data_IF_329261655952
#
_entry.id   IF_329261655952
#
_cell.length_a   1.000
_cell.length_b   1.000
_cell.length_c   1.000
_cell.angle_alpha   90.00
_cell.angle_beta   90.00
_cell.angle_gamma   90.00
#
_symmetry.space_group_name_H-M   'P 1'
#
loop_
_entity.id
_entity.type
_entity.pdbx_description
1 polymer ?
#
# COMPACT_ATOMS: atom_id res chain seq x y z
N UNK A 1 -17.25 17.17 9.73
CA UNK A 1 -17.28 18.23 9.70
C UNK A 1 -17.06 18.96 8.15
N UNK A 2 -17.90 18.34 7.26
CA UNK A 2 -17.73 18.80 5.85
C UNK A 2 -18.91 19.59 5.42
N UNK A 3 -20.33 19.25 6.64
CA UNK A 3 -21.44 19.94 6.28
C UNK A 3 -21.70 21.05 6.07
N UNK A 4 -21.01 21.99 6.32
CA UNK A 4 -21.18 23.56 7.24
C UNK A 4 -21.05 24.94 6.19
N UNK A 5 -20.23 24.59 5.28
CA UNK A 5 -19.54 25.90 4.72
C UNK A 5 -19.89 26.23 3.16
N UNK A 6 -21.33 25.79 3.24
CA UNK A 6 -21.49 26.08 1.53
C UNK A 6 -22.35 27.70 1.34
N UNK A 7 -22.14 28.18 2.58
CA UNK A 7 -23.03 29.31 1.87
C UNK A 7 -22.46 30.87 2.18
N UNK A 8 -21.32 30.94 2.18
CA UNK A 8 -20.80 32.44 2.04
C UNK A 8 -19.73 32.29 0.82
N UNK A 9 -19.11 32.15 -0.08
CA UNK A 9 -17.89 32.68 -1.18
C UNK A 9 -18.49 32.52 -2.70
N UNK A 10 -19.32 32.57 -3.41
CA UNK A 10 -19.46 33.27 -4.50
C UNK A 10 -18.51 34.88 -5.02
N UNK A 11 -17.76 34.39 -4.80
CA UNK A 11 -16.68 35.47 -5.30
C UNK A 11 -15.75 34.93 -6.64
N UNK A 12 -16.01 35.57 -7.68
CA UNK A 12 -16.02 34.92 -9.16
C UNK A 12 -14.90 33.96 -9.36
N UNK A 13 -15.20 32.67 -9.67
CA UNK A 13 -14.38 31.84 -10.22
C UNK A 13 -13.96 31.85 -11.47
N UNK A 14 -12.69 32.47 -12.12
CA UNK A 14 -11.98 33.08 -13.08
C UNK A 14 -11.63 31.75 -13.31
N UNK A 15 -11.79 31.27 -14.67
CA UNK A 15 -11.38 29.79 -15.17
C UNK A 15 -9.83 28.86 -14.81
N UNK A 16 -10.97 28.50 -13.45
CA UNK A 16 -9.69 27.60 -12.90
C UNK A 16 -8.94 26.58 -14.36
N UNK A 17 -7.96 26.45 -14.86
CA UNK A 17 -7.45 24.95 -15.88
C UNK A 17 -7.67 24.13 -14.97
N UNK A 18 -7.96 23.06 -16.09
CA UNK A 18 -8.10 21.82 -14.90
C UNK A 18 -6.28 21.14 -14.66
N UNK A 19 -5.19 21.94 -15.13
CA UNK A 19 -3.74 21.90 -15.08
C UNK A 19 -3.47 22.58 -13.79
N UNK A 20 -4.32 23.73 -13.31
CA UNK A 20 -4.69 24.30 -11.82
C UNK A 20 -4.94 23.55 -10.79
N UNK A 21 -6.31 22.82 -11.64
CA UNK A 21 -6.68 21.93 -10.61
C UNK A 21 -6.08 20.43 -10.40
N UNK A 22 -5.18 19.79 -11.14
CA UNK A 22 -4.79 18.51 -10.96
C UNK A 22 -3.78 18.99 -10.21
N UNK A 23 -2.94 20.16 -10.27
CA UNK A 23 -1.79 20.40 -9.31
C UNK A 23 -1.97 20.84 -8.24
N UNK A 24 -3.47 21.57 -7.62
CA UNK A 24 -3.62 21.54 -6.33
C UNK A 24 -4.24 20.33 -5.97
N UNK A 25 -4.66 19.26 -6.62
CA UNK A 25 -4.73 18.02 -6.39
C UNK A 25 -3.50 17.26 -5.77
N UNK A 26 -3.07 17.21 -6.51
CA UNK A 26 -1.68 16.87 -6.57
C UNK A 26 -0.67 17.44 -5.02
N UNK A 27 -0.96 18.67 -4.81
CA UNK A 27 -0.04 19.52 -4.00
C UNK A 27 -0.85 19.15 -2.41
N UNK A 28 -2.14 19.11 -2.41
CA UNK A 28 -3.32 18.57 -1.55
C UNK A 28 -3.25 17.04 -1.50
N UNK A 29 -2.31 16.39 -1.88
CA UNK A 29 -1.90 14.82 -1.88
C UNK A 29 -2.80 14.14 -0.73
N UNK A 30 -3.90 13.00 -0.68
CA UNK A 30 -3.73 12.34 1.05
C UNK A 30 -2.20 11.72 1.44
N UNK A 31 -2.20 12.11 2.76
CA UNK A 31 -0.98 10.99 3.16
C UNK A 31 -1.66 9.78 4.04
N UNK A 32 -0.37 9.00 3.77
CA UNK A 32 -0.59 7.46 4.53
C UNK A 32 -0.50 7.29 5.52
N UNK A 33 -1.70 6.94 6.99
CA UNK A 33 -1.85 6.72 7.91
C UNK A 33 -1.53 5.19 8.61
N UNK A 34 0.10 5.05 8.25
CA UNK A 34 0.14 3.62 8.92
C UNK A 34 0.07 3.19 10.45
N UNK A 35 -0.60 4.32 11.03
CA UNK A 35 -0.93 4.20 12.89
C UNK A 35 -2.25 4.10 12.74
N UNK A 36 -2.87 4.44 12.10
CA UNK A 36 -4.55 4.48 12.27
C UNK A 36 -5.09 3.01 11.26
N UNK A 37 -4.13 2.64 10.33
CA UNK A 37 -4.86 2.12 8.92
C UNK A 37 -3.96 0.53 9.51
N UNK A 38 -4.81 -0.46 9.03
CA UNK A 38 -4.42 -2.29 9.05
C UNK A 38 -3.33 -2.79 8.23
N UNK A 39 -3.36 -2.17 6.49
CA UNK A 39 -2.16 -2.24 6.06
C UNK A 39 -1.85 -1.12 5.34
N UNK A 40 -0.79 -0.48 5.38
CA UNK A 40 0.04 0.84 4.49
C UNK A 40 -1.02 2.27 5.27
N UNK A 41 -1.77 2.33 6.10
CA UNK A 41 -2.37 3.45 6.29
C UNK A 41 -2.93 4.22 4.84
N UNK A 42 -3.49 3.55 3.62
CA UNK A 42 -3.90 3.98 2.17
C UNK A 42 -5.36 4.50 2.38
N UNK A 43 -6.29 3.49 3.09
CA UNK A 43 -7.56 3.95 3.13
C UNK A 43 -8.01 4.72 3.92
N UNK A 44 -6.60 4.72 5.33
CA UNK A 44 -6.86 5.85 6.51
C UNK A 44 -6.33 6.95 6.38
N UNK A 45 -5.71 7.17 5.19
CA UNK A 45 -5.30 8.49 4.71
C UNK A 45 -6.11 8.89 3.89
N UNK A 46 -6.96 8.68 3.00
CA UNK A 46 -7.38 8.96 2.16
C UNK A 46 -9.25 9.15 2.58
N UNK A 47 -9.53 8.17 3.90
CA UNK A 47 -10.90 8.70 4.43
C UNK A 47 -10.59 9.85 5.41
N UNK A 48 -9.35 10.18 6.00
CA UNK A 48 -9.03 11.18 6.80
C UNK A 48 -9.22 12.61 5.98
N UNK A 49 -8.46 12.63 4.40
CA UNK A 49 -8.47 13.73 4.05
C UNK A 49 -9.99 14.17 3.29
N UNK A 50 -10.82 13.36 3.59
CA UNK A 50 -12.05 13.75 2.56
C UNK A 50 -13.23 13.18 3.43
N UNK A 51 -12.94 13.17 5.01
CA UNK A 51 -14.00 12.75 5.95
C UNK A 51 -15.06 11.85 5.94
N UNK A 52 -14.27 10.53 5.23
CA UNK A 52 -15.06 9.46 4.79
C UNK A 52 -14.68 8.41 5.95
N UNK A 53 -15.77 7.52 6.26
CA UNK A 53 -15.06 6.13 6.83
C UNK A 53 -14.02 5.40 5.98
N UNK A 54 -12.86 5.06 6.37
CA UNK A 54 -11.74 4.06 5.97
C UNK A 54 -12.46 3.44 5.22
N UNK A 55 -13.39 2.36 6.25
CA UNK A 55 -14.17 1.02 5.69
C UNK A 55 -15.24 1.36 4.51
N UNK A 56 -15.85 1.96 4.50
CA UNK A 56 -16.32 2.41 2.76
C UNK A 56 -15.05 2.26 1.47
N UNK A 57 -14.01 3.04 2.12
CA UNK A 57 -12.72 3.20 0.98
C UNK A 57 -12.00 1.80 0.75
N UNK A 58 -12.33 0.64 1.76
CA UNK A 58 -11.30 -0.40 1.91
C UNK A 58 -12.39 -1.51 0.58
N UNK A 59 -13.83 -1.21 1.04
CA UNK A 59 -14.37 -1.99 0.04
C UNK A 59 -14.88 -1.52 -1.51
N UNK A 60 -14.62 -0.01 -1.23
CA UNK A 60 -14.38 -0.08 -2.93
C UNK A 60 -13.50 -0.54 -3.89
N UNK A 61 -11.85 -1.00 -2.88
CA UNK A 61 -10.85 -1.13 -3.69
C UNK A 61 -11.37 -2.64 -3.56
N UNK A 62 -12.00 -3.10 -2.50
CA UNK A 62 -12.04 -5.15 -2.38
C UNK A 62 -13.20 -5.07 -3.92
N UNK A 63 -14.24 -3.72 -3.85
CA UNK A 63 -15.15 -4.43 -5.31
C UNK A 63 -13.99 -3.50 -6.47
N UNK A 64 -13.50 -2.97 -6.84
CA UNK A 64 -12.66 -2.82 -7.93
C UNK A 64 -11.60 -4.26 -8.48
N UNK A 65 -11.00 -4.74 -7.05
CA UNK A 65 -10.40 -6.07 -7.08
C UNK A 65 -11.37 -7.04 -8.03
N UNK A 66 -12.24 -6.95 -7.86
CA UNK A 66 -13.03 -8.19 -8.14
C UNK A 66 -13.82 -7.87 -9.93
N UNK A 67 -13.89 -6.41 -10.07
CA UNK A 67 -14.04 -6.16 -11.41
C UNK A 67 -13.26 -5.78 -11.85
N UNK A 68 -11.86 -6.57 -12.17
CA UNK A 68 -11.47 -6.50 -13.05
C UNK A 68 -9.49 -5.80 -12.80
N UNK A 69 -9.23 -6.20 -10.96
CA UNK A 69 -8.13 -6.45 -10.17
C UNK A 69 -7.58 -5.15 -10.10
N UNK A 70 -8.07 -4.04 -10.48
CA UNK A 70 -7.53 -2.27 -10.63
C UNK A 70 -7.24 -2.01 -9.18
N UNK A 71 -8.42 -2.58 -8.18
CA UNK A 71 -8.31 -2.01 -6.74
C UNK A 71 -7.12 -2.14 -6.35
N UNK A 72 -6.16 -3.56 -6.56
CA UNK A 72 -5.08 -4.07 -6.16
C UNK A 72 -3.78 -3.61 -7.00
N UNK A 73 -3.48 -2.87 -8.41
CA UNK A 73 -2.50 -2.06 -8.27
C UNK A 73 -3.18 -0.67 -8.00
N UNK A 74 -4.37 -0.36 -8.20
CA UNK A 74 -4.55 1.45 -7.55
C UNK A 74 -4.21 1.22 -5.91
N UNK A 75 -3.93 0.39 -4.92
CA UNK A 75 -3.77 0.04 -3.71
C UNK A 75 -2.07 0.25 -3.54
N UNK A 76 -1.52 -0.91 -4.69
CA UNK A 76 -0.05 -0.60 -4.10
C UNK A 76 0.53 0.54 -4.95
N UNK A 77 0.08 1.01 -6.25
CA UNK A 77 0.66 2.71 -6.35
C UNK A 77 0.13 3.83 -5.47
N UNK A 78 -1.33 3.86 -5.16
CA UNK A 78 -1.13 4.60 -3.32
C UNK A 78 -0.38 4.58 -2.35
N UNK A 79 0.13 3.29 -2.34
CA UNK A 79 1.10 2.64 -1.38
C UNK A 79 2.57 3.01 -1.60
N UNK A 80 3.21 3.47 -3.15
CA UNK A 80 4.70 3.95 -3.34
C UNK A 80 4.25 5.54 -3.49
N UNK A 81 3.07 5.85 -4.14
CA UNK A 81 3.24 7.67 -4.17
C UNK A 81 2.85 8.44 -3.03
N UNK A 82 1.71 8.11 -2.27
CA UNK A 82 1.58 8.69 -1.06
C UNK A 82 2.59 9.09 -0.29
N UNK A 83 2.88 10.15 0.26
CA UNK A 83 3.90 10.62 1.09
C UNK A 83 3.36 9.72 2.76
N UNK A 84 4.14 9.03 3.58
CA UNK A 84 3.91 9.11 5.14
C UNK A 84 3.59 10.08 6.21
N UNK A 85 2.54 10.28 6.62
CA UNK A 85 2.34 11.20 7.55
C UNK A 85 3.45 11.67 8.34
N UNK A 86 4.25 13.07 8.06
CA UNK A 86 5.86 13.25 8.72
C UNK A 86 7.17 13.18 7.74
N UNK A 87 6.98 12.50 6.72
CA UNK A 87 7.52 12.37 5.65
C UNK A 87 7.96 13.05 4.34
N UNK A 88 8.87 14.00 4.36
CA UNK A 88 9.33 14.58 3.17
C UNK A 88 8.86 14.23 1.59
N UNK A 89 9.22 12.91 1.42
CA UNK A 89 9.24 11.94 0.29
C UNK A 89 8.25 10.77 0.43
N UNK A 90 7.67 10.79 -0.83
CA UNK A 90 6.81 9.46 -0.94
C UNK A 90 8.10 8.38 -1.13
N UNK A 91 7.27 6.87 -1.27
CA UNK A 91 8.16 5.48 -1.15
C UNK A 91 8.79 5.94 -2.52
N UNK A 92 8.11 5.90 -3.58
CA UNK A 92 8.64 5.92 -5.08
C UNK A 92 9.91 7.28 -5.01
N UNK A 93 9.64 8.30 -4.67
CA UNK A 93 10.92 8.78 -4.46
C UNK A 93 11.92 9.13 -3.47
N UNK A 94 11.91 8.08 -2.82
CA UNK A 94 12.76 7.63 -1.52
C UNK A 94 13.61 6.52 -2.38
N UNK A 95 13.24 5.74 -3.85
CA UNK A 95 13.83 4.94 -4.69
C UNK A 95 14.78 5.92 -5.23
N UNK A 96 14.31 6.86 -5.86
CA UNK A 96 14.91 7.64 -6.78
C UNK A 96 15.89 8.80 -6.14
N UNK A 97 16.28 8.45 -4.86
CA UNK A 97 17.04 9.14 -3.77
C UNK A 97 16.52 10.61 -4.17
N UNK A 98 15.56 11.29 -4.00
CA UNK A 98 15.12 12.23 -3.61
C UNK A 98 14.33 12.54 -2.48
N UNK A 99 14.96 12.91 -1.26
CA UNK A 99 14.37 13.24 -0.21
C UNK A 99 14.54 12.20 0.97
N UNK A 100 13.83 12.62 2.38
CA UNK A 100 13.63 11.81 3.29
C UNK A 100 12.62 10.91 3.74
N UNK A 101 12.72 9.60 3.79
CA UNK A 101 11.52 8.55 3.83
C UNK A 101 11.66 7.76 5.30
N UNK A 102 11.04 7.76 6.11
CA UNK A 102 11.25 6.64 7.30
C UNK A 102 11.06 5.06 6.92
N UNK A 103 10.73 4.73 5.95
CA UNK A 103 10.03 3.37 5.29
C UNK A 103 11.31 3.08 4.84
N UNK A 104 11.67 1.86 5.29
CA UNK A 104 13.13 1.24 4.89
C UNK A 104 13.25 0.53 2.92
N UNK A 105 14.14 1.18 2.21
CA UNK A 105 14.48 1.13 1.03
C UNK A 105 13.91 -0.35 0.50
N UNK A 106 14.30 -1.40 0.65
CA UNK A 106 13.79 -2.89 0.60
C UNK A 106 12.35 -2.69 0.50
N UNK A 107 11.77 -2.18 1.78
CA UNK A 107 10.07 -2.33 1.60
C UNK A 107 9.75 -1.63 0.12
N UNK A 108 10.55 -0.44 0.27
CA UNK A 108 9.49 -0.15 -0.98
C UNK A 108 10.02 -0.90 -2.51
N UNK A 109 11.14 -1.21 -2.65
CA UNK A 109 11.39 -2.25 -3.71
C UNK A 109 10.52 -3.35 -3.67
N UNK A 110 10.21 -4.02 -2.54
CA UNK A 110 9.22 -5.06 -3.19
C UNK A 110 7.98 -4.43 -3.51
N UNK A 111 7.80 -3.55 -2.60
CA UNK A 111 5.88 -3.08 -3.42
C UNK A 111 6.50 -2.82 -4.93
N UNK A 112 7.27 -1.79 -5.41
CA UNK A 112 7.52 -1.73 -6.63
C UNK A 112 7.31 -2.84 -7.52
N UNK A 113 7.99 -4.09 -7.33
CA UNK A 113 8.24 -5.23 -8.01
C UNK A 113 7.20 -6.02 -7.73
N UNK A 114 6.58 -6.02 -6.46
CA UNK A 114 4.51 -6.88 -6.89
C UNK A 114 4.16 -5.46 -7.51
N UNK A 115 4.10 -3.85 -7.11
CA UNK A 115 3.18 -3.37 -8.46
C UNK A 115 3.28 -3.60 -9.77
N UNK A 116 4.36 -3.83 -10.40
CA UNK A 116 5.03 -4.21 -11.87
C UNK A 116 4.44 -5.35 -12.00
N UNK A 117 4.54 -6.97 -11.28
CA UNK A 117 3.80 -7.73 -11.22
C UNK A 117 2.07 -7.90 -11.62
N UNK A 118 1.83 -7.06 -10.51
CA UNK A 118 0.27 -7.18 -10.60
C UNK A 118 -0.34 -6.03 -11.75
N UNK A 119 0.70 -5.23 -12.04
CA UNK A 119 0.19 -4.31 -13.69
C UNK A 119 0.58 -5.50 -14.46
N UNK A 120 1.63 -6.56 -14.61
CA UNK A 120 1.74 -7.18 -15.64
C UNK A 120 0.85 -8.16 -16.15
N UNK A 121 0.26 -8.71 -15.04
CA UNK A 121 -0.93 -10.35 -14.72
C UNK A 121 -2.01 -9.75 -14.89
N UNK A 122 -2.47 -8.10 -14.13
CA UNK A 122 -3.86 -7.70 -13.83
C UNK A 122 -3.57 -6.45 -15.13
N UNK A 123 -2.78 -6.14 -15.88
CA UNK A 123 -3.32 -5.01 -16.70
C UNK A 123 -4.79 -3.98 -16.92
N UNK A 124 -5.08 -2.68 -16.74
CA UNK A 124 -6.23 -2.36 -17.50
C UNK A 124 -6.86 -3.47 -18.70
N UNK A 125 -6.03 -3.71 -19.31
CA UNK A 125 -6.01 -4.46 -20.72
C UNK A 125 -6.05 -5.77 -21.11
N UNK A 126 -5.97 -7.10 -20.51
CA UNK A 126 -5.45 -8.05 -19.77
C UNK A 126 -6.39 -8.44 -20.07
N UNK A 127 -5.95 -9.58 -20.99
CA UNK A 127 -6.90 -10.60 -21.70
C UNK A 127 -7.54 -11.77 -21.22
N UNK A 128 -8.79 -11.35 -20.82
CA UNK A 128 -10.08 -12.68 -20.45
C UNK A 128 -10.99 -11.84 -20.53
N UNK A 129 -11.44 -10.48 -19.74
CA UNK A 129 -12.70 -9.94 -19.74
C UNK A 129 -12.80 -8.23 -19.66
N UNK A 130 -13.21 -8.00 -21.30
CA UNK A 130 -13.86 -7.21 -21.69
C UNK A 130 -13.65 -6.07 -20.72
N UNK A 131 -12.60 -5.24 -20.74
CA UNK A 131 -12.47 -3.36 -20.77
C UNK A 131 -12.78 -3.15 -18.89
N UNK A 132 -13.14 -4.18 -18.30
CA UNK A 132 -14.08 -4.06 -16.61
C UNK A 132 -13.02 -3.50 -15.95
N UNK A 133 -11.82 -3.96 -16.41
CA UNK A 133 -10.56 -3.06 -15.53
C UNK A 133 -10.32 -1.57 -15.53
N UNK A 134 -10.56 -1.03 -16.86
CA UNK A 134 -10.50 0.27 -17.26
C UNK A 134 -11.98 0.90 -16.34
N UNK A 135 -12.82 0.39 -16.68
CA UNK A 135 -14.62 1.14 -16.31
C UNK A 135 -14.28 1.67 -14.38
N UNK A 136 -13.22 0.34 -13.89
CA UNK A 136 -13.20 0.23 -12.74
C UNK A 136 -12.29 1.44 -12.01
N UNK A 137 -11.25 1.44 -12.91
CA UNK A 137 -10.07 2.65 -12.72
C UNK A 137 -10.69 4.02 -12.94
N UNK A 138 -11.77 3.90 -14.35
CA UNK A 138 -12.00 5.57 -14.06
C UNK A 138 -13.29 5.62 -13.69
N UNK A 139 -13.74 4.98 -12.63
CA UNK A 139 -14.90 4.77 -11.88
C UNK A 139 -14.03 5.17 -10.50
N UNK A 140 -13.22 4.58 -9.99
CA UNK A 140 -12.12 5.02 -8.98
C UNK A 140 -11.45 6.37 -8.75
N UNK A 141 -10.78 6.45 -10.08
CA UNK A 141 -10.44 8.14 -10.52
C UNK A 141 -11.38 9.00 -10.83
N UNK A 142 -13.01 9.11 -10.98
CA UNK A 142 -14.38 9.82 -11.16
C UNK A 142 -14.37 9.79 -9.31
N UNK A 143 -14.11 9.04 -8.68
CA UNK A 143 -14.86 8.78 -7.32
C UNK A 143 -13.70 9.99 -6.42
N UNK A 144 -12.74 9.65 -6.62
CA UNK A 144 -11.69 10.05 -5.92
C UNK A 144 -11.81 11.83 -6.37
N UNK A 145 -11.73 12.07 -7.71
CA UNK A 145 -12.37 13.57 -7.94
C UNK A 145 -13.50 14.20 -7.67
N UNK A 146 -14.67 13.27 -7.23
CA UNK A 146 -16.06 13.75 -7.14
C UNK A 146 -15.93 14.23 -5.29
N UNK A 147 -15.07 13.35 -4.40
CA UNK A 147 -15.14 13.66 -3.58
C UNK A 147 -13.41 15.14 -2.93
N UNK A 148 -12.96 15.34 -3.86
CA UNK A 148 -12.05 16.20 -3.83
C UNK A 148 -13.05 17.46 -4.04
N UNK A 149 -13.73 17.56 -4.79
CA UNK A 149 -15.19 18.97 -5.35
C UNK A 149 -15.62 19.33 -3.97
N UNK A 150 -16.18 18.06 -3.35
CA UNK A 150 -16.95 17.91 -2.24
C UNK A 150 -15.99 18.79 -0.91
N UNK A 151 -15.06 18.14 -0.59
CA UNK A 151 -13.75 18.75 0.34
C UNK A 151 -12.60 19.29 -0.05
N UNK A 152 -12.69 20.07 -0.95
CA UNK A 152 -10.91 20.90 -1.72
C UNK A 152 -10.32 21.49 -0.58
N UNK A 153 -10.77 21.81 0.63
CA UNK A 153 -9.91 22.82 1.42
C UNK A 153 -9.15 20.75 2.52
N UNK A 154 -7.91 21.02 2.71
CA UNK A 154 -7.13 20.11 3.66
C UNK A 154 -7.54 20.18 4.78
N UNK A 155 -7.35 19.16 5.66
CA UNK A 155 -7.35 19.39 7.18
C UNK A 155 -6.40 19.87 7.73
N UNK A 156 -7.37 20.40 8.96
CA UNK A 156 -6.45 21.53 9.81
C UNK A 156 -4.56 21.42 10.27
N UNK A 157 -4.14 20.32 10.09
CA UNK A 157 -3.11 20.00 10.50
C UNK A 157 -2.11 20.08 9.38
N UNK A 158 -2.85 20.13 8.03
CA UNK A 158 -1.99 20.43 6.63
C UNK A 158 -1.98 22.02 6.54
N UNK A 159 -3.04 22.91 7.60
CA UNK A 159 -3.04 24.25 7.13
C UNK A 159 -2.34 25.23 8.79
N UNK A 160 -1.65 24.27 9.25
CA UNK A 160 -0.75 24.68 10.25
C UNK A 160 0.65 25.57 9.23
N UNK A 161 1.54 26.67 9.33
CA UNK A 161 2.24 27.68 9.02
C UNK A 161 3.27 26.87 9.53
N UNK A 162 3.73 25.78 10.44
CA UNK A 162 4.55 24.88 10.12
C UNK A 162 5.26 24.26 9.20
N UNK A 163 3.64 23.61 8.87
CA UNK A 163 3.32 21.87 8.09
C UNK A 163 3.55 23.09 6.41
N UNK A 164 3.16 24.13 6.21
CA UNK A 164 3.04 24.59 4.96
C UNK A 164 4.77 25.25 4.69
N UNK A 165 5.57 26.21 5.57
CA UNK A 165 6.89 26.57 5.78
C UNK A 165 7.67 25.40 4.78
N UNK A 166 8.02 24.26 5.55
CA UNK A 166 9.06 23.43 4.80
C UNK A 166 8.28 22.37 3.40
N UNK A 167 7.22 22.79 2.77
CA UNK A 167 6.56 22.03 1.82
C UNK A 167 6.53 23.21 0.65
N UNK A 168 5.82 24.47 0.83
CA UNK A 168 5.44 25.54 0.21
C UNK A 168 6.19 26.95 -0.66
N UNK A 169 7.52 26.45 -0.57
CA UNK A 169 8.36 27.60 -1.48
C UNK A 169 7.83 26.78 -2.69
N UNK A 170 7.27 27.79 -3.48
CA UNK A 170 6.88 27.87 -5.19
C UNK A 170 8.16 27.53 -6.15
N UNK A 171 8.97 26.36 -6.56
CA UNK A 171 9.49 26.33 -7.55
C UNK A 171 9.11 26.26 -8.65
N UNK A 172 8.54 27.47 -9.17
CA UNK A 172 8.46 26.78 -10.72
C UNK A 172 9.19 25.69 -11.34
N UNK A 173 8.55 25.03 -12.33
CA UNK A 173 9.41 23.69 -13.34
C UNK A 173 10.01 24.63 -14.44
N UNK A 174 11.88 24.47 -14.72
CA UNK A 174 12.72 24.98 -15.37
C UNK A 174 13.40 26.19 -14.98
N UNK A 175 13.35 26.59 -13.45
CA UNK A 175 14.30 27.69 -13.75
C UNK A 175 15.92 27.14 -13.21
N UNK A 176 16.65 27.42 -14.08
CA UNK A 176 17.95 27.66 -13.64
C UNK A 176 19.26 28.59 -13.10
N UNK A 177 18.62 28.84 -11.78
CA UNK A 177 19.68 29.61 -11.22
C UNK A 177 19.38 29.48 -9.43
N UNK A 178 20.10 28.96 -9.11
CA UNK A 178 20.80 29.24 -7.29
C UNK A 178 21.15 30.56 -7.11
N UNK A 179 20.01 31.54 -7.36
CA UNK A 179 20.43 32.89 -6.57
C UNK A 179 19.96 33.03 -4.93
N UNK A 180 21.23 33.41 -3.82
CA UNK A 180 21.06 33.33 -2.70
C UNK A 180 20.27 34.91 -2.32
N UNK A 181 19.05 34.76 -3.04
CA UNK A 181 17.81 35.98 -2.47
C UNK A 181 16.66 34.83 -1.49
N UNK A 182 16.76 33.94 -1.30
CA UNK A 182 15.94 33.48 0.08
C UNK A 182 15.27 34.13 1.24
N UNK A 183 16.26 35.50 1.54
CA UNK A 183 15.47 35.79 2.61
C UNK A 183 14.92 37.28 1.67
N UNK A 184 13.94 37.17 1.74
CA UNK A 184 13.06 38.61 1.36
C UNK A 184 11.86 38.17 0.89
N UNK A 185 10.80 38.49 2.00
CA UNK A 185 9.10 38.57 1.58
C UNK A 185 8.17 37.76 1.77
N UNK A 186 7.74 37.71 3.32
CA UNK A 186 6.58 37.74 3.89
C UNK A 186 6.40 38.64 5.18
N UNK A 187 5.98 39.92 4.81
CA UNK A 187 5.71 40.82 5.87
C UNK A 187 5.82 41.83 6.41
N UNK A 188 7.25 42.65 6.19
CA UNK A 188 7.38 43.80 7.09
C UNK A 188 6.35 44.68 5.67
N UNK A 189 5.30 45.49 6.18
CA UNK A 189 5.10 46.87 5.37
C UNK A 189 5.46 47.91 6.41
N UNK A 190 6.55 48.73 6.04
CA UNK A 190 6.66 50.00 6.98
C UNK A 190 5.29 50.76 6.70
N UNK A 191 5.23 51.52 7.54
CA UNK A 191 4.27 52.38 7.61
C UNK A 191 4.24 53.65 5.98
N UNK A 192 3.53 53.85 5.65
CA UNK A 192 3.43 54.68 4.01
C UNK A 192 3.53 56.01 4.49
N UNK A 193 4.74 56.91 4.52
CA UNK A 193 4.94 58.16 5.11
C UNK A 193 4.95 58.50 2.93
N UNK A 194 3.67 58.74 2.82
CA UNK A 194 3.54 60.08 2.44
C UNK A 194 4.93 60.76 1.77
N UNK A 195 5.28 60.19 0.35
CA UNK A 195 6.43 61.17 -0.28
C UNK A 195 5.95 62.73 -0.39
N UNK A 196 5.79 63.34 0.15
CA UNK A 196 5.89 65.02 -0.89
C UNK A 196 6.60 64.99 -1.60
N UNK A 197 6.93 64.68 -2.86
CA UNK A 197 7.86 65.29 -3.58
C UNK A 197 9.02 66.60 -3.21
N UNK A 198 9.97 66.35 -2.73
CA UNK A 198 11.12 67.42 -2.61
C UNK A 198 11.41 67.69 -3.77
N UNK A 199 10.87 69.62 -4.09
CA UNK A 199 11.11 70.32 -5.33
C UNK A 199 12.26 71.14 -4.38
N UNK A 200 13.34 71.45 -5.15
CA UNK A 200 14.91 71.99 -4.48
C UNK A 200 14.93 73.45 -4.48
N UNK A 201 13.57 74.11 -3.92
CA UNK A 201 13.49 75.30 -3.34
C UNK A 201 12.76 75.02 -2.30
N UNK A 202 12.55 74.55 -1.21
CA UNK A 202 11.93 75.10 0.24
C UNK A 202 12.44 75.51 1.16
N UNK A 203 12.46 77.12 1.21
CA UNK A 203 13.01 77.99 2.20
C UNK A 203 12.57 77.86 3.50
N UNK A 204 13.69 77.25 4.52
CA UNK A 204 12.90 77.74 5.98
C UNK A 204 11.92 78.20 6.27
N UNK A 205 10.64 77.95 6.76
CA UNK A 205 9.40 79.16 7.57
C UNK A 205 10.13 80.21 8.89
N UNK A 206 10.24 81.17 7.87
CA UNK A 206 10.51 82.16 8.82
C UNK A 206 10.15 83.15 10.05
N UNK A 207 8.93 82.09 10.63
CA UNK A 207 8.24 82.07 12.02
C UNK A 207 7.99 80.89 11.90
N UNK A 208 8.00 80.81 13.44
CA UNK A 208 7.48 79.78 14.60
C UNK A 208 6.16 80.01 14.80
N UNK A 209 5.17 79.64 14.93
CA UNK A 209 4.02 79.90 15.47
C UNK A 209 3.56 78.70 16.74
N UNK A 210 4.17 79.50 18.04
CA UNK A 210 3.76 77.89 18.75
C UNK A 210 2.14 78.10 18.42
N UNK A 211 2.10 76.52 18.89
CA UNK A 211 0.86 75.95 18.79
C UNK A 211 0.41 76.52 20.60
N UNK A 212 -0.97 76.86 20.53
CA UNK A 212 -1.78 78.14 21.82
C UNK A 212 -1.69 76.74 22.92
N UNK A 213 -1.19 77.13 23.98
CA UNK A 213 -0.96 76.18 25.06
C UNK A 213 -2.31 76.23 25.69
N UNK A 214 -3.15 75.01 25.97
CA UNK A 214 -4.11 74.57 26.54
C UNK A 214 -4.66 75.54 27.45
N UNK A 215 -5.68 76.65 27.70
CA UNK A 215 -5.64 77.41 28.53
C UNK A 215 -6.32 77.06 30.00
N UNK A 216 -5.29 77.03 30.95
CA UNK A 216 -5.68 77.01 32.61
C UNK A 216 -7.00 77.47 32.89
N UNK A 217 -8.07 76.80 33.19
CA UNK A 217 -9.16 77.23 33.83
C UNK A 217 -8.51 78.04 35.39
N UNK A 218 -8.50 79.45 35.20
CA UNK A 218 -7.99 79.71 36.22
C UNK A 218 -9.34 79.88 37.36
N UNK A 219 -9.85 79.37 38.24
CA UNK A 219 -10.80 79.14 38.97
C UNK A 219 -10.02 79.50 40.83
N UNK A 220 -9.94 80.74 41.13
CA UNK A 220 -9.44 80.99 42.43
C UNK A 220 -9.78 80.44 43.37
N UNK A 221 -9.66 79.92 43.63
CA UNK A 221 -10.25 79.50 45.39
C UNK A 221 -8.57 79.78 45.97
N UNK A 222 -8.26 80.23 47.04
CA UNK A 222 -7.06 80.94 47.94
C UNK A 222 -7.40 79.72 48.93
N UNK A 223 -5.92 79.02 49.47
CA UNK A 223 -5.73 78.90 50.23
C UNK A 223 -3.92 78.61 50.26
N UNK A 224 -3.24 79.18 50.44
CA UNK A 224 -1.28 78.79 50.93
C UNK A 224 -0.92 77.77 51.97
N UNK A 225 -0.87 76.80 51.11
CA UNK A 225 -0.10 75.46 51.95
C UNK A 225 1.20 74.82 51.15
N UNK A 226 2.30 74.84 51.94
CA UNK A 226 3.49 75.16 51.18
C UNK A 226 3.57 73.83 51.51
N UNK A 227 4.39 73.07 50.30
CA UNK A 227 4.51 71.95 50.21
C UNK A 227 5.84 71.33 50.67
N UNK A 228 5.56 70.87 51.86
CA UNK A 228 6.29 69.97 52.70
C UNK A 228 7.38 68.87 51.76
N UNK A 229 8.38 69.02 51.92
CA UNK A 229 9.52 68.34 50.90
C UNK A 229 10.10 66.72 52.26
N UNK A 230 9.32 66.62 53.23
CA UNK A 230 9.60 65.56 54.45
C UNK A 230 9.22 64.29 54.17
N UNK A 231 10.21 63.62 53.40
CA UNK A 231 9.72 62.08 53.73
C UNK A 231 9.44 61.33 55.08
N UNK A 232 7.97 61.33 54.65
CA UNK A 232 7.43 60.73 56.40
C UNK A 232 7.20 58.71 56.03
N UNK A 233 8.40 58.05 56.72
CA UNK A 233 8.33 56.80 56.22
C UNK A 233 7.44 56.14 57.43
N UNK A 234 5.97 55.87 57.09
CA UNK A 234 5.04 55.35 57.92
C UNK A 234 4.47 53.74 57.31
N UNK A 235 4.36 52.81 58.16
CA UNK A 235 4.01 50.91 57.93
C UNK A 235 2.87 51.10 57.28
N UNK A 236 3.30 50.16 56.48
CA UNK A 236 2.54 49.56 55.16
C UNK A 236 1.06 48.61 55.94
N UNK A 237 0.01 49.69 55.20
CA UNK A 237 -1.44 48.94 55.65
C UNK A 237 -2.06 48.50 54.44
N UNK A 238 -2.47 47.09 53.86
CA UNK A 238 -2.47 46.78 52.58
C UNK A 238 -4.31 46.44 52.62
N UNK A 239 -5.05 47.22 51.86
CA UNK A 239 -6.44 46.84 51.57
C UNK A 239 -6.21 46.32 49.90
N UNK A 240 -6.46 45.14 49.73
CA UNK A 240 -6.61 45.05 48.39
C UNK A 240 -7.79 45.64 47.56
N UNK A 241 -7.05 45.93 46.29
CA UNK A 241 -7.73 45.36 45.07
C UNK A 241 -6.53 45.82 44.14
N UNK A 242 -6.85 45.39 42.55
CA UNK A 242 -6.79 45.35 41.40
C UNK A 242 -5.55 46.24 40.65
N UNK A 243 -4.46 46.40 40.45
CA UNK A 243 -4.13 47.43 39.61
C UNK A 243 -4.63 47.79 38.35
N UNK A 244 -5.37 48.64 37.93
CA UNK A 244 -5.89 48.89 36.76
C UNK A 244 -4.55 49.35 35.85
N UNK A 245 -4.01 48.43 35.05
CA UNK A 245 -2.95 49.04 34.39
C UNK A 245 -3.05 49.83 33.11
N UNK A 246 -2.93 51.01 33.35
CA UNK A 246 -2.68 52.44 32.11
C UNK A 246 -1.59 52.15 31.01
N UNK A 247 -1.43 51.30 30.01
CA UNK A 247 -0.16 51.70 29.35
C UNK A 247 0.44 53.03 28.85
N UNK A 248 1.09 53.33 29.58
CA UNK A 248 1.93 54.71 29.46
C UNK A 248 1.71 55.32 27.71
N UNK A 249 1.96 56.85 27.76
CA UNK A 249 1.65 57.74 25.95
C UNK A 249 2.62 57.53 25.44
N UNK A 250 3.82 57.41 25.79
CA UNK A 250 4.63 56.80 24.95
C UNK A 250 5.27 55.46 25.37
N UNK A 251 5.36 54.59 24.46
CA UNK A 251 5.97 53.58 25.11
C UNK A 251 7.47 53.75 24.17
N UNK A 252 8.47 53.73 25.10
CA UNK A 252 9.58 54.15 24.80
C UNK A 252 9.96 52.44 24.08
N UNK A 253 9.73 51.97 24.84
CA UNK A 253 10.26 50.29 24.58
C UNK A 253 9.05 49.51 25.71
N UNK A 254 8.69 50.52 26.99
CA UNK A 254 8.16 49.61 27.86
C UNK A 254 6.65 48.48 27.77
N UNK A 255 7.42 47.52 27.06
CA UNK A 255 7.37 46.38 27.67
C UNK A 255 5.89 46.24 28.54
N UNK A 256 4.77 46.21 27.87
CA UNK A 256 3.49 45.97 28.48
C UNK A 256 3.45 43.94 28.55
N UNK A 257 4.11 43.77 30.11
CA UNK A 257 4.14 43.02 30.05
C UNK A 257 3.19 41.93 29.29
N UNK A 258 1.95 42.54 29.09
CA UNK A 258 0.55 41.71 28.25
C UNK A 258 1.16 42.13 26.23
N UNK A 259 1.54 42.78 26.07
CA UNK A 259 2.56 42.80 24.59
C UNK A 259 3.38 42.03 24.41
N UNK A 260 3.72 41.56 25.42
CA UNK A 260 4.94 40.45 24.85
C UNK A 260 4.55 39.29 25.66
N UNK A 261 3.13 38.34 25.74
CA UNK A 261 2.10 37.59 25.77
C UNK A 261 2.04 37.15 24.38
N UNK A 262 3.44 36.82 23.80
CA UNK A 262 3.37 35.51 21.93
C UNK A 262 2.43 34.95 23.23
N UNK A 263 1.38 34.69 22.05
CA UNK A 263 0.37 33.38 22.60
C UNK A 263 1.68 32.18 22.70
N UNK A 264 1.48 31.41 23.77
CA UNK A 264 2.49 30.58 24.03
C UNK A 264 2.44 29.63 22.88
N UNK A 265 3.95 29.14 22.54
CA UNK A 265 3.89 28.55 20.89
C UNK A 265 3.02 27.18 21.08
N UNK A 266 1.74 27.51 20.44
CA UNK A 266 1.02 26.48 21.06
C UNK A 266 1.62 25.29 21.42
N UNK A 267 1.70 25.39 22.70
CA UNK A 267 3.05 24.35 23.34
C UNK A 267 2.76 22.77 22.61
N UNK A 268 3.98 22.65 21.87
CA UNK A 268 3.74 21.89 20.53
C UNK A 268 3.99 20.12 21.46
N UNK A 269 2.15 20.02 21.11
CA UNK A 269 1.65 18.85 21.90
C UNK A 269 2.49 17.87 21.19
N UNK A 270 3.04 17.54 21.81
CA UNK A 270 4.04 16.17 20.76
C UNK A 270 2.97 15.17 20.66
N UNK A 271 3.03 15.00 19.06
CA UNK A 271 1.97 14.36 18.66
C UNK A 271 1.81 13.41 19.34
N UNK A 272 0.51 13.30 19.96
CA UNK A 272 0.34 12.09 21.60
C UNK A 272 0.79 11.25 21.37
N UNK A 273 2.45 10.62 21.48
CA UNK A 273 2.97 9.62 20.64
C UNK A 273 2.18 8.24 20.51
N UNK A 274 1.88 7.87 19.29
CA UNK A 274 0.23 7.70 18.62
C UNK A 274 1.38 5.93 19.01
N UNK A 275 0.46 5.03 20.24
CA UNK A 275 1.00 4.26 20.88
C UNK A 275 1.25 3.34 20.05
N UNK A 276 2.34 2.47 19.60
CA UNK A 276 2.27 1.39 19.04
C UNK A 276 1.91 0.31 19.14
N UNK A 277 0.44 0.24 18.54
CA UNK A 277 -0.55 -1.34 19.27
C UNK A 277 0.24 -2.29 18.89
N UNK A 278 0.60 -2.91 20.45
CA UNK A 278 1.62 -3.79 20.74
C UNK A 278 0.92 -5.04 19.34
N UNK A 279 1.73 -5.73 18.63
CA UNK A 279 1.25 -6.93 17.82
C UNK A 279 0.90 -8.03 18.48
N UNK A 280 -0.06 -8.23 18.87
CA UNK A 280 -0.52 -9.54 19.79
C UNK A 280 0.45 -10.46 19.16
N UNK A 281 0.70 -11.45 20.36
CA UNK A 281 1.67 -12.79 20.54
C UNK A 281 0.49 -13.79 19.58
N UNK A 282 -0.92 -13.68 19.82
CA UNK A 282 -1.36 -14.61 19.29
C UNK A 282 -1.04 -15.04 17.92
N UNK A 283 -0.70 -14.22 16.95
CA UNK A 283 -1.12 -14.87 15.55
C UNK A 283 0.71 -15.24 15.26
N UNK A 284 1.21 -14.99 16.20
CA UNK A 284 3.01 -15.65 16.27
C UNK A 284 2.80 -17.09 17.08
N UNK A 285 2.00 -17.53 18.09
CA UNK A 285 1.89 -18.82 18.31
C UNK A 285 0.91 -19.18 17.93
N UNK A 286 0.13 -18.87 16.94
CA UNK A 286 -0.31 -20.15 15.98
C UNK A 286 0.09 -20.02 14.89
N UNK A 287 0.79 -19.34 14.23
CA UNK A 287 1.76 -19.72 12.96
C UNK A 287 2.44 -21.04 13.54
N UNK A 288 3.59 -20.27 14.72
CA UNK A 288 4.24 -21.00 15.26
C UNK A 288 4.03 -22.50 15.36
N UNK A 289 2.52 -22.67 16.03
CA UNK A 289 1.94 -24.06 15.93
C UNK A 289 1.71 -24.76 14.80
N UNK A 290 0.71 -23.91 13.92
CA UNK A 290 0.93 -24.55 12.36
C UNK A 290 2.27 -25.13 11.78
N UNK A 291 3.38 -24.21 11.90
CA UNK A 291 4.55 -25.17 11.05
C UNK A 291 5.17 -26.27 11.87
N UNK A 292 4.74 -26.00 13.30
CA UNK A 292 4.99 -27.01 14.21
C UNK A 292 4.14 -28.65 13.70
N UNK A 293 2.97 -28.55 13.56
CA UNK A 293 2.23 -29.63 13.45
C UNK A 293 2.33 -29.96 11.67
N UNK A 294 2.56 -29.15 10.82
CA UNK A 294 3.43 -29.66 9.39
C UNK A 294 4.56 -30.17 9.43
N UNK A 295 5.36 -29.91 9.94
CA UNK A 295 7.09 -30.64 10.36
C UNK A 295 6.81 -32.10 10.96
N UNK A 296 5.77 -31.99 11.88
CA UNK A 296 5.48 -32.85 12.69
C UNK A 296 5.11 -34.41 12.13
N UNK A 297 3.96 -33.60 10.76
CA UNK A 297 3.10 -34.32 10.14
C UNK A 297 4.10 -35.07 8.77
N UNK A 298 4.86 -34.25 8.47
CA UNK A 298 5.83 -34.45 7.14
C UNK A 298 6.88 -35.66 7.91
N UNK A 299 7.38 -35.01 8.86
CA UNK A 299 8.40 -36.06 9.92
C UNK A 299 8.31 -37.54 10.35
N UNK A 300 6.99 -37.72 10.63
CA UNK A 300 6.34 -38.73 10.35
C UNK A 300 5.80 -39.37 9.30
N UNK A 301 5.64 -38.77 8.42
CA UNK A 301 5.25 -39.43 6.92
C UNK A 301 6.15 -40.26 6.16
N UNK A 302 7.15 -39.31 5.92
CA UNK A 302 9.03 -39.67 5.78
C UNK A 302 9.55 -40.93 6.43
N UNK A 303 9.03 -40.96 8.31
CA UNK A 303 9.32 -41.89 8.82
C UNK A 303 8.74 -43.39 8.07
N UNK A 304 7.27 -43.62 8.30
CA UNK A 304 6.85 -44.51 8.16
C UNK A 304 6.27 -44.67 6.69
N UNK A 305 6.77 -44.52 5.63
CA UNK A 305 7.05 -44.58 4.01
C UNK A 305 5.67 -44.62 3.88
N UNK A 306 4.72 -43.87 4.34
CA UNK A 306 3.32 -44.16 3.78
C UNK A 306 2.94 -42.76 3.15
N UNK A 307 2.21 -42.83 1.72
CA UNK A 307 1.37 -42.04 0.81
C UNK A 307 0.75 -41.25 1.57
N UNK A 308 0.37 -41.34 2.86
CA UNK A 308 -0.88 -40.52 3.59
C UNK A 308 0.12 -39.84 4.01
N UNK A 309 1.09 -39.13 3.89
CA UNK A 309 1.85 -37.58 4.38
C UNK A 309 1.66 -36.70 3.13
N UNK A 310 0.91 -36.79 1.99
CA UNK A 310 0.84 -35.37 0.58
C UNK A 310 1.27 -34.16 1.20
N UNK A 311 1.79 -33.75 0.16
CA UNK A 311 2.06 -32.22 0.56
C UNK A 311 1.33 -31.39 0.74
N UNK A 312 -0.55 -31.81 0.16
CA UNK A 312 -1.66 -31.37 0.38
C UNK A 312 -2.07 -32.02 1.76
N UNK A 313 -1.59 -33.01 2.58
CA UNK A 313 -2.15 -33.16 4.00
C UNK A 313 -1.23 -32.28 4.84
N UNK A 314 -0.09 -32.58 4.80
CA UNK A 314 0.94 -31.26 5.39
C UNK A 314 0.33 -29.82 5.43
N UNK A 315 -0.45 -29.66 4.61
CA UNK A 315 -0.72 -28.27 4.23
C UNK A 315 -2.26 -28.22 5.30
N UNK A 316 -2.97 -29.31 4.80
CA UNK A 316 -4.68 -29.15 5.23
C UNK A 316 -4.07 -29.22 7.04
N UNK A 317 -3.41 -29.46 7.71
CA UNK A 317 -2.75 -29.74 9.27
C UNK A 317 -2.92 -28.28 9.74
N UNK A 318 -1.91 -27.97 8.72
CA UNK A 318 -1.44 -26.48 9.23
C UNK A 318 -2.55 -25.47 9.37
N UNK A 319 -3.59 -25.81 8.29
CA UNK A 319 -4.59 -25.09 7.95
C UNK A 319 -5.69 -25.55 8.88
N UNK A 320 -5.65 -26.52 9.06
CA UNK A 320 -6.53 -27.09 10.83
C UNK A 320 -6.15 -26.01 12.03
N UNK A 321 -5.18 -25.70 12.12
CA UNK A 321 -4.46 -25.51 13.56
C UNK A 321 -4.41 -23.83 13.15
N UNK A 322 -4.58 -23.30 12.26
CA UNK A 322 -5.08 -21.73 11.57
C UNK A 322 -6.00 -21.30 11.55
N UNK A 323 -7.36 -22.25 11.49
CA UNK A 323 -8.64 -22.53 11.45
C UNK A 323 -9.19 -22.29 13.05
N UNK A 324 -8.97 -23.27 14.07
CA UNK A 324 -8.66 -23.38 15.32
C UNK A 324 -8.44 -21.53 15.89
N UNK A 325 -7.39 -21.32 15.29
CA UNK A 325 -6.68 -20.02 16.15
C UNK A 325 -7.59 -19.05 15.56
N UNK A 326 -7.93 -18.97 14.09
CA UNK A 326 -9.40 -17.99 13.86
C UNK A 326 -10.26 -17.92 14.69
N UNK A 327 -10.75 -19.01 15.28
CA UNK A 327 -12.31 -19.19 15.70
C UNK A 327 -12.01 -19.22 17.18
N UNK A 328 -10.74 -19.20 17.57
CA UNK A 328 -10.96 -18.86 19.09
C UNK A 328 -10.30 -16.74 18.99
N UNK A 329 -9.66 -16.64 18.03
CA UNK A 329 -9.38 -15.30 18.01
C UNK A 329 -10.59 -14.72 17.69
N UNK A 330 -11.75 -14.95 16.91
CA UNK A 330 -12.71 -14.44 16.76
C UNK A 330 -13.68 -13.97 17.79
N UNK A 331 -14.13 -15.08 18.84
CA UNK A 331 -14.38 -15.02 20.58
C UNK A 331 -13.80 -13.99 21.55
N UNK A 332 -11.86 -14.09 21.36
CA UNK A 332 -11.10 -13.21 22.04
C UNK A 332 -11.03 -11.87 21.52
N UNK A 333 -11.54 -11.25 20.46
CA UNK A 333 -11.62 -10.24 19.42
C UNK A 333 -9.83 -9.77 18.93
N UNK A 334 -9.07 -10.94 18.59
CA UNK A 334 -7.98 -10.95 18.60
C UNK A 334 -7.25 -11.53 17.38
N UNK A 335 -6.70 -11.56 16.59
CA UNK A 335 -6.15 -12.47 15.31
C UNK A 335 -6.54 -12.38 14.24
N UNK A 336 -6.80 -10.91 13.87
CA UNK A 336 -6.96 -10.66 12.87
C UNK A 336 -6.16 -10.85 11.48
N UNK A 337 -4.50 -10.53 11.80
CA UNK A 337 -3.59 -11.33 11.27
C UNK A 337 -3.45 -12.55 11.11
N UNK A 338 -4.44 -13.44 11.13
CA UNK A 338 -4.49 -14.86 10.77
C UNK A 338 -5.00 -14.82 9.56
N UNK A 339 -6.10 -14.10 9.18
CA UNK A 339 -6.82 -14.26 7.95
C UNK A 339 -6.06 -13.91 6.75
N UNK A 340 -5.02 -12.91 6.95
CA UNK A 340 -3.99 -13.11 5.77
C UNK A 340 -2.98 -13.95 5.74
N UNK A 341 -2.81 -14.96 5.93
CA UNK A 341 -2.10 -15.93 6.17
C UNK A 341 -2.82 -17.34 5.45
N UNK A 342 -4.02 -16.99 6.28
CA UNK A 342 -5.00 -17.95 6.07
C UNK A 342 -5.59 -18.55 4.50
N UNK A 343 -5.65 -17.08 4.56
CA UNK A 343 -6.45 -17.42 2.44
C UNK A 343 -5.19 -17.67 1.20
N UNK A 344 -4.08 -17.46 1.66
CA UNK A 344 -2.83 -17.85 0.64
C UNK A 344 -2.88 -19.25 0.75
N UNK A 345 -2.41 -20.07 2.04
CA UNK A 345 -2.36 -20.98 2.67
C UNK A 345 -3.97 -21.97 2.14
N UNK A 346 -5.27 -21.98 2.43
CA UNK A 346 -5.97 -22.31 1.98
C UNK A 346 -5.73 -22.48 0.22
N UNK A 347 -5.39 -21.18 -0.59
CA UNK A 347 -4.86 -21.67 -1.85
C UNK A 347 -4.03 -22.75 -2.37
N UNK A 348 -3.00 -22.79 -1.26
CA UNK A 348 -1.83 -23.84 -1.65
C UNK A 348 -2.41 -25.04 -1.52
N UNK A 349 -3.47 -25.21 -0.53
CA UNK A 349 -4.07 -26.65 -0.18
C UNK A 349 -5.26 -27.20 -1.14
N UNK A 350 -5.81 -25.88 -1.64
CA UNK A 350 -6.71 -26.43 -2.97
C UNK A 350 -6.17 -26.95 -3.51
N UNK A 351 -4.79 -25.69 -4.65
CA UNK A 351 -3.92 -26.64 -5.62
C UNK A 351 -3.35 -27.75 -5.44
N UNK A 352 -2.90 -28.02 -4.14
CA UNK A 352 -2.11 -28.98 -4.25
C UNK A 352 -2.59 -30.17 -3.88
N UNK A 353 -3.78 -30.90 -3.35
CA UNK A 353 -4.78 -31.71 -3.29
C UNK A 353 -5.65 -31.30 -4.83
N UNK A 354 -5.38 -30.68 -5.64
CA UNK A 354 -5.93 -31.06 -7.13
C UNK A 354 -4.74 -31.68 -7.49
N UNK A 355 -3.34 -31.69 -7.59
CA UNK A 355 -2.17 -32.33 -8.53
C UNK A 355 -2.09 -33.54 -7.99
N UNK A 356 -2.77 -34.32 -6.97
CA UNK A 356 -2.39 -35.24 -5.94
C UNK A 356 -0.99 -35.70 -5.62
N UNK A 357 -0.69 -37.23 -4.81
CA UNK A 357 0.57 -37.17 -4.79
C UNK A 357 1.37 -37.14 -5.96
N UNK A 358 2.44 -36.14 -6.18
CA UNK A 358 3.65 -36.16 -6.92
C UNK A 358 4.95 -37.48 -6.48
N UNK A 359 4.64 -38.73 -6.89
CA UNK A 359 6.14 -39.37 -6.98
C UNK A 359 7.27 -38.76 -7.45
N UNK A 360 8.25 -38.07 -6.78
CA UNK A 360 9.18 -37.45 -7.28
C UNK A 360 10.74 -37.97 -6.96
N UNK A 361 10.26 -39.92 -6.46
CA UNK A 361 11.62 -40.89 -6.61
C UNK A 361 11.74 -41.03 -7.59
N UNK A 362 10.95 -41.00 -9.04
CA UNK A 362 11.14 -41.63 -10.27
C UNK A 362 12.39 -41.24 -10.58
N UNK A 363 13.25 -41.92 -11.58
CA UNK A 363 14.10 -41.67 -12.42
C UNK A 363 14.20 -40.62 -12.91
N UNK A 364 15.24 -39.92 -12.69
CA UNK A 364 15.59 -38.51 -13.34
C UNK A 364 16.55 -38.26 -14.20
N UNK A 365 16.43 -37.54 -15.39
CA UNK A 365 17.65 -37.53 -17.15
C UNK A 365 16.75 -38.17 -18.00
N UNK A 366 17.30 -38.45 -19.24
CA UNK A 366 16.67 -39.01 -20.22
C UNK A 366 16.79 -40.56 -20.27
N UNK A 367 15.98 -40.77 -20.06
CA UNK A 367 15.70 -42.43 -20.06
C UNK A 367 15.10 -43.21 -21.79
N UNK A 368 16.01 -44.04 -22.27
CA UNK A 368 15.66 -44.25 -23.23
C UNK A 368 15.43 -46.16 -22.98
N UNK A 369 14.30 -46.60 -23.35
CA UNK A 369 14.22 -48.41 -23.06
C UNK A 369 13.55 -48.60 -24.56
N UNK A 370 13.89 -49.56 -24.83
CA UNK A 370 13.57 -50.55 -26.23
C UNK A 370 13.51 -52.02 -25.91
N UNK A 371 12.20 -52.06 -25.25
CA UNK A 371 11.93 -53.71 -24.22
C UNK A 371 11.67 -54.53 -26.04
N UNK A 372 12.44 -55.65 -25.87
CA UNK A 372 12.35 -56.95 -27.32
C UNK A 372 11.82 -57.38 -27.04
N UNK A 373 11.00 -58.04 -25.72
CA UNK A 373 10.24 -58.93 -25.46
C UNK A 373 9.38 -58.53 -24.10
N UNK A 374 7.96 -59.53 -24.00
CA UNK A 374 7.13 -59.34 -23.32
C UNK A 374 7.67 -59.16 -21.71
N UNK A 375 8.88 -59.75 -21.57
CA UNK A 375 8.82 -60.42 -20.07
C UNK A 375 10.26 -58.68 -19.85
N UNK A 376 10.26 -58.08 -20.97
CA UNK A 376 11.34 -56.70 -20.89
C UNK A 376 10.62 -55.40 -20.19
N UNK A 377 8.96 -55.39 -20.96
CA UNK A 377 8.25 -54.39 -20.60
C UNK A 377 7.78 -54.90 -18.96
N UNK A 378 8.39 -53.26 -18.61
CA UNK A 378 7.74 -53.47 -17.18
C UNK A 378 6.46 -52.74 -16.74
N UNK A 379 5.83 -53.46 -15.94
CA UNK A 379 4.66 -52.95 -15.53
C UNK A 379 4.21 -51.37 -15.47
N UNK A 380 5.22 -50.49 -14.84
CA UNK A 380 5.21 -49.18 -14.40
C UNK A 380 6.47 -48.30 -15.12
N UNK A 381 6.32 -47.29 -15.23
CA UNK A 381 7.49 -45.85 -15.87
C UNK A 381 7.37 -45.07 -15.32
N UNK A 382 8.05 -44.86 -13.90
CA UNK A 382 7.99 -43.24 -12.98
C UNK A 382 9.12 -42.66 -13.71
N UNK A 383 8.51 -41.45 -14.03
CA UNK A 383 9.56 -40.52 -14.92
C UNK A 383 9.45 -39.18 -13.47
N UNK A 384 9.94 -39.01 -12.82
CA UNK A 384 10.24 -37.91 -11.68
C UNK A 384 10.44 -36.45 -12.41
N UNK A 385 11.54 -36.42 -13.26
CA UNK A 385 12.79 -34.80 -13.72
C UNK A 385 13.15 -35.45 -15.00
N UNK A 386 12.60 -35.56 -16.09
CA UNK A 386 13.31 -35.69 -17.52
C UNK A 386 12.54 -36.09 -18.86
N UNK A 387 12.62 -37.21 -19.56
CA UNK A 387 12.21 -37.55 -20.83
C UNK A 387 12.40 -38.60 -20.70
N UNK A 388 11.05 -39.03 -21.16
CA UNK A 388 11.16 -41.17 -21.11
C UNK A 388 11.17 -41.22 -22.46
N UNK A 389 12.02 -42.17 -23.81
CA UNK A 389 11.63 -42.72 -24.57
C UNK A 389 11.81 -44.11 -24.72
N UNK A 390 10.05 -44.46 -25.07
CA UNK A 390 9.87 -45.77 -25.05
C UNK A 390 9.76 -46.12 -26.56
N UNK A 391 11.05 -47.18 -27.21
CA UNK A 391 10.70 -47.85 -28.65
C UNK A 391 10.08 -48.90 -27.99
N UNK A 392 8.32 -49.05 -28.43
CA UNK A 392 8.31 -50.78 -29.08
C UNK A 392 7.83 -51.38 -30.10
N UNK A 393 8.83 -50.66 -30.88
CA UNK A 393 8.81 -51.33 -32.38
C UNK A 393 9.18 -52.48 -32.79
N UNK A 394 9.97 -53.00 -31.80
CA UNK A 394 10.69 -54.48 -31.66
C UNK A 394 9.77 -55.71 -30.56
N UNK A 395 8.52 -55.05 -30.34
CA UNK A 395 8.24 -55.92 -29.53
C UNK A 395 6.50 -56.63 -30.52
N UNK A 396 6.79 -57.93 -29.66
CA UNK A 396 5.50 -58.68 -30.57
C UNK A 396 4.83 -58.61 -29.42
N UNK A 397 4.07 -58.76 -29.34
CA UNK A 397 2.63 -58.46 -27.90
C UNK A 397 2.44 -60.21 -28.20
N UNK A 398 1.93 -61.39 -27.36
CA UNK A 398 1.58 -62.51 -27.22
C UNK A 398 0.12 -62.55 -26.46
N UNK A 399 -0.13 -61.77 -25.50
CA UNK A 399 -1.20 -61.15 -24.56
C UNK A 399 -1.50 -60.00 -24.28
N UNK A 400 -2.95 -59.25 -23.88
CA UNK A 400 -3.09 -58.10 -23.49
C UNK A 400 -2.39 -57.78 -22.34
N UNK A 401 -1.60 -56.62 -22.70
CA UNK A 401 -1.24 -55.61 -21.10
C UNK A 401 -1.44 -54.31 -20.97
N UNK A 402 -1.10 -54.18 -19.74
CA UNK A 402 -1.48 -52.56 -19.60
C UNK A 402 -0.13 -52.25 -18.92
N UNK A 403 0.43 -51.37 -19.19
CA UNK A 403 1.51 -50.29 -18.98
C UNK A 403 1.12 -48.96 -18.45
N UNK A 404 1.57 -48.32 -16.88
CA UNK A 404 1.06 -47.70 -16.65
C UNK A 404 2.50 -46.36 -16.54
N UNK A 405 2.38 -44.88 -16.80
CA UNK A 405 3.01 -44.43 -17.27
C UNK A 405 3.14 -42.89 -16.31
N UNK A 406 3.56 -42.72 -15.21
CA UNK A 406 3.61 -41.78 -14.46
C UNK A 406 4.65 -40.87 -14.59
N UNK A 407 4.23 -39.64 -15.17
CA UNK A 407 4.92 -38.04 -15.73
C UNK A 407 5.14 -37.11 -14.76
N UNK A 408 5.69 -37.12 -13.60
CA UNK A 408 5.80 -35.93 -13.18
C UNK A 408 6.40 -34.35 -12.99
N UNK A 409 7.38 -34.52 -13.96
CA UNK A 409 7.53 -33.16 -14.27
C UNK A 409 8.68 -33.62 -16.05
N UNK A 410 8.00 -33.44 -17.00
CA UNK A 410 8.75 -33.76 -18.33
C UNK A 410 8.03 -34.43 -19.69
N UNK A 411 8.77 -34.91 -20.13
CA UNK A 411 7.82 -35.77 -21.90
C UNK A 411 8.52 -37.25 -21.67
N UNK A 412 7.33 -37.86 -22.17
CA UNK A 412 7.23 -39.22 -22.45
C UNK A 412 6.72 -39.64 -24.04
N UNK A 413 7.82 -40.15 -24.32
CA UNK A 413 7.13 -40.61 -25.83
C UNK A 413 7.16 -42.03 -26.07
N UNK A 414 6.17 -42.45 -26.79
CA UNK A 414 5.94 -44.03 -26.78
C UNK A 414 6.01 -44.36 -28.05
N UNK A 415 6.69 -45.01 -28.79
CA UNK A 415 6.75 -44.96 -29.84
C UNK A 415 6.33 -46.74 -30.41
N UNK A 416 5.03 -47.15 -31.61
CA UNK A 416 4.86 -47.98 -31.28
C UNK A 416 4.83 -48.47 -33.29
N UNK A 417 4.77 -50.14 -33.27
CA UNK A 417 4.80 -50.51 -34.36
C UNK A 417 3.52 -50.59 -34.92
N UNK A 418 3.22 -50.20 -36.13
CA UNK A 418 2.00 -50.36 -36.84
C UNK A 418 0.95 -51.70 -37.24
N UNK A 419 1.96 -52.76 -36.96
CA UNK A 419 1.06 -53.84 -36.99
C UNK A 419 0.49 -54.39 -35.27
N UNK A 420 0.44 -53.55 -34.19
CA UNK A 420 0.29 -53.56 -33.08
C UNK A 420 -1.13 -52.55 -32.25
N UNK A 421 -2.17 -53.56 -32.02
CA UNK A 421 -3.20 -52.45 -31.45
C UNK A 421 -2.77 -51.94 -30.13
N UNK A 422 -3.14 -50.86 -30.16
CA UNK A 422 -2.74 -50.08 -28.82
C UNK A 422 -4.13 -48.63 -28.49
N UNK A 423 -4.65 -48.82 -27.01
CA UNK A 423 -5.85 -47.94 -26.63
C UNK A 423 -4.56 -47.48 -25.64
N UNK A 424 -5.07 -46.09 -25.53
CA UNK A 424 -4.22 -44.93 -24.78
C UNK A 424 -5.70 -44.14 -23.82
N UNK A 425 -5.42 -43.88 -22.36
CA UNK A 425 -6.08 -43.47 -21.55
C UNK A 425 -5.02 -42.69 -20.84
N UNK A 426 -5.52 -41.23 -21.02
CA UNK A 426 -4.32 -40.43 -20.94
C UNK A 426 -4.74 -39.18 -20.26
N UNK A 427 -4.56 -39.19 -18.67
CA UNK A 427 -4.67 -37.79 -17.57
C UNK A 427 -3.86 -36.51 -17.38
N UNK A 428 -4.10 -35.46 -17.91
CA UNK A 428 -3.13 -34.40 -17.87
C UNK A 428 -3.58 -33.27 -16.75
N UNK A 429 -2.78 -32.66 -15.91
CA UNK A 429 -2.81 -31.95 -15.24
C UNK A 429 -2.53 -30.35 -15.47
N UNK A 430 -1.48 -30.45 -16.00
CA UNK A 430 -0.77 -28.77 -17.08
C UNK A 430 -0.28 -29.73 -18.00
N UNK A 431 -0.91 -30.02 -19.17
CA UNK A 431 0.34 -30.77 -20.31
C UNK A 431 -0.46 -30.89 -21.66
N UNK A 432 -0.18 -31.58 -22.11
CA UNK A 432 -0.59 -32.09 -23.85
C UNK A 432 -0.84 -33.67 -23.70
N UNK A 433 -2.34 -34.46 -23.76
CA UNK A 433 -2.06 -35.66 -24.18
C UNK A 433 -2.56 -36.45 -25.36
N UNK A 434 -2.39 -37.37 -25.93
CA UNK A 434 -2.21 -37.33 -27.43
C UNK A 434 -4.25 -37.30 -26.92
N UNK A 435 -4.80 -37.26 -28.46
CA UNK A 435 -5.58 -36.90 -29.07
C UNK A 435 -6.67 -37.95 -29.61
N UNK A 436 -5.45 -38.86 -30.26
CA UNK A 436 -5.93 -40.52 -30.87
C UNK A 436 -5.76 -41.50 -29.39
N UNK A 437 -6.76 -42.23 -29.19
CA UNK A 437 -6.96 -42.63 -28.16
C UNK A 437 -6.90 -44.50 -28.46
N UNK A 438 -6.95 -44.72 -29.78
CA UNK A 438 -6.78 -45.86 -30.42
C UNK A 438 -5.86 -46.19 -31.56
N UNK A 439 -4.61 -46.70 -31.66
CA UNK A 439 -3.61 -47.44 -32.84
C UNK A 439 -3.74 -48.64 -33.29
N UNK A 440 -3.40 -48.48 -34.52
CA UNK A 440 -2.90 -50.12 -35.03
C UNK A 440 -4.12 -50.28 -36.58
N UNK A 441 -3.95 -52.04 -37.18
CA UNK A 441 -4.48 -51.72 -37.86
C UNK A 441 -6.40 -51.94 -38.09
N UNK A 442 -7.06 -52.07 -36.79
CA UNK A 442 -8.04 -52.62 -36.24
C UNK A 442 -8.65 -53.71 -36.95
N UNK A 443 -9.38 -54.35 -35.98
CA UNK A 443 -10.30 -55.26 -36.32
C UNK A 443 -9.72 -56.58 -36.15
N UNK A 444 -9.47 -57.52 -34.99
CA UNK A 444 -10.03 -58.78 -34.65
C UNK A 444 -10.63 -58.65 -33.45
N UNK A 445 -11.22 -59.55 -32.36
CA UNK A 445 -11.25 -60.10 -31.05
C UNK A 445 -10.25 -61.22 -30.22
N UNK A 446 -9.00 -61.26 -31.40
CA UNK A 446 -8.41 -62.25 -31.56
C UNK A 446 -6.79 -61.53 -31.19
N UNK A 447 -6.82 -60.62 -31.46
CA UNK A 447 -5.50 -59.80 -31.31
C UNK A 447 -5.08 -58.73 -30.22
N UNK A 448 -4.05 -59.23 -29.79
CA UNK A 448 -3.96 -59.10 -28.26
C UNK A 448 -3.49 -57.23 -28.34
N UNK A 449 -3.61 -56.72 -27.10
CA UNK A 449 -4.06 -55.24 -27.54
C UNK A 449 -3.00 -54.22 -26.02
N UNK A 450 -2.22 -53.59 -26.45
CA UNK A 450 -1.65 -52.81 -25.27
C UNK A 450 -2.61 -51.81 -24.79
N UNK A 451 -2.83 -51.38 -23.30
CA UNK A 451 -3.18 -50.27 -22.97
C UNK A 451 -2.35 -49.31 -22.59
N UNK A 452 -1.85 -48.21 -22.39
CA UNK A 452 -1.55 -47.45 -21.83
C UNK A 452 -1.79 -46.38 -21.10
N UNK A 453 -1.62 -46.65 -19.78
CA UNK A 453 -2.77 -45.32 -19.07
C UNK A 453 -1.07 -44.29 -18.88
N UNK A 454 -1.49 -42.98 -19.26
CA UNK A 454 -0.61 -41.81 -18.49
C UNK A 454 -1.14 -40.82 -17.79
N UNK A 455 -0.38 -40.91 -16.73
CA UNK A 455 -0.68 -39.56 -15.76
C UNK A 455 -0.05 -39.08 -15.57
N UNK A 456 0.07 -37.72 -16.28
CA UNK A 456 0.87 -36.30 -16.45
C UNK A 456 0.72 -35.11 -15.57
N UNK A 457 1.58 -34.94 -14.57
CA UNK A 457 0.76 -34.11 -13.75
C UNK A 457 1.41 -32.54 -14.42
N UNK A 458 2.98 -32.25 -15.27
CA UNK A 458 3.52 -30.98 -15.75
C UNK A 458 4.16 -31.77 -16.93
N UNK A 459 3.81 -31.65 -18.25
CA UNK A 459 4.73 -32.12 -19.44
C UNK A 459 3.47 -32.50 -20.89
N UNK A 460 4.33 -33.87 -21.30
CA UNK A 460 3.29 -33.98 -22.51
C UNK A 460 3.62 -35.99 -22.29
N UNK A 461 2.91 -36.19 -22.79
CA UNK A 461 2.86 -37.64 -23.43
C UNK A 461 2.46 -37.80 -24.77
N UNK A 462 3.36 -38.34 -25.33
CA UNK A 462 3.38 -38.73 -27.14
C UNK A 462 3.16 -40.03 -27.66
N UNK A 463 2.30 -40.37 -28.29
CA UNK A 463 2.16 -41.64 -28.68
C UNK A 463 2.15 -42.08 -30.57
N UNK A 464 2.63 -42.25 -30.81
CA UNK A 464 2.90 -42.27 -32.21
C UNK A 464 3.53 -43.48 -33.03
N UNK A 465 3.61 -43.56 -34.16
CA UNK A 465 4.40 -44.37 -34.94
C UNK A 465 5.57 -43.46 -35.72
N UNK A 466 6.42 -44.47 -35.69
CA UNK A 466 7.81 -43.93 -36.11
C UNK A 466 7.81 -43.55 -37.48
#
# INVERSE_FOLDING_TARGET
>A
MCFVVAAATMVGMSNVTVSDQLQQMWRTRPHRLPQRGHVAGVAAGIGYRYDVDPVLIRIAFVVSTLFGGTGIVLYLAAWLVLNRAGDTASGAESLVGRGHSSDSATKMVVVAVALVIAVSTIGPVGVGLGGSGLISLVAMLGGLWLLHQRCPEPPPYMRTAEFSRNRYAPMPFGSPSASAEQWTAAQYRPPQFQHERYTPYTTLPKSYVPTPKPVEHTGIDADAHTVNLSKSTAPAEKPADLPTVTPPSWDPLGVAPFAWDLPEPAGTFPPAAIERKRRSRWTASFLGLALLAAGITAAVGAATGGDWASAGRVGAVALAVISVGLVLGAFLRKGYGLLVIAAPLAGFVVLASAVGPMDVDGASGTQRIAPLTVADLAPTYDVGLGELDLDLTGLDLTEDRTVEIDVALGSASVTVPDSMNVTVECESAVGSCPTDTRFGPGTSTDTPTLTIVGDVAIGELKVGNP
#
